data_IF_698809682877
#
_entry.id   IF_698809682877
#
_cell.length_a   1.000
_cell.length_b   1.000
_cell.length_c   1.000
_cell.angle_alpha   90.00
_cell.angle_beta   90.00
_cell.angle_gamma   90.00
#
_symmetry.space_group_name_H-M   'P 1'
#
loop_
_entity.id
_entity.type
_entity.pdbx_description
1 polymer ?
#
# COMPACT_ATOMS: atom_id res chain seq x y z
N UNK A 1 -18.59 4.80 17.66
CA UNK A 1 -17.66 4.50 17.07
C UNK A 1 -18.20 6.35 16.04
N UNK A 2 -17.46 7.07 16.07
CA UNK A 2 -17.63 8.61 15.49
C UNK A 2 -17.73 8.12 13.89
N UNK A 3 -18.81 8.31 13.29
CA UNK A 3 -18.92 7.70 11.91
C UNK A 3 -18.04 8.90 10.93
N UNK A 4 -18.11 10.08 10.80
CA UNK A 4 -16.77 10.99 10.45
C UNK A 4 -15.66 11.08 10.91
N UNK A 5 -15.36 10.20 11.98
CA UNK A 5 -13.51 9.49 11.92
C UNK A 5 -13.54 8.65 11.05
N UNK A 6 -13.96 7.25 11.28
CA UNK A 6 -14.10 6.53 10.05
C UNK A 6 -14.21 6.91 8.77
N UNK A 7 -14.97 8.29 7.95
CA UNK A 7 -14.71 8.41 6.80
C UNK A 7 -13.43 9.36 6.47
N UNK A 8 -13.02 10.08 7.42
CA UNK A 8 -11.73 10.38 7.20
C UNK A 8 -10.87 9.89 7.37
N UNK A 9 -10.33 9.07 7.90
CA UNK A 9 -9.61 7.60 7.70
C UNK A 9 -9.67 7.34 6.20
N UNK A 10 -11.04 7.41 5.51
CA UNK A 10 -10.91 6.44 4.30
C UNK A 10 -10.11 7.64 3.35
N UNK A 11 -10.95 8.93 3.68
CA UNK A 11 -10.68 9.87 3.05
C UNK A 11 -8.81 9.94 3.06
N UNK A 12 -8.32 10.18 3.97
CA UNK A 12 -6.95 10.24 4.00
C UNK A 12 -5.97 9.02 3.43
N UNK A 13 -6.63 7.75 3.82
CA UNK A 13 -5.95 6.26 2.75
C UNK A 13 -5.82 6.68 1.31
N UNK A 14 -6.94 7.26 0.90
CA UNK A 14 -7.20 7.43 -0.09
C UNK A 14 -6.39 8.13 -1.38
N UNK A 15 -6.23 9.42 -0.64
CA UNK A 15 -5.09 10.48 -1.08
C UNK A 15 -3.88 9.56 -0.63
N UNK A 16 -3.40 9.44 0.32
CA UNK A 16 -2.15 8.54 0.32
C UNK A 16 -1.69 7.63 -0.79
N UNK A 17 -3.06 6.76 -0.83
CA UNK A 17 -2.62 5.99 -2.24
C UNK A 17 -2.43 6.73 -3.68
N UNK A 18 -3.09 7.81 -3.85
CA UNK A 18 -3.33 8.71 -4.54
C UNK A 18 -1.54 8.69 -5.21
N UNK A 19 -0.99 9.74 -4.14
CA UNK A 19 0.43 10.13 -3.81
C UNK A 19 1.29 9.03 -3.76
N UNK A 20 0.84 7.86 -3.66
CA UNK A 20 1.61 6.40 -3.99
C UNK A 20 1.87 6.03 -4.88
N UNK A 21 0.63 6.52 -5.81
CA UNK A 21 0.70 5.68 -7.31
C UNK A 21 1.35 6.96 -8.58
N UNK A 22 1.44 8.13 -7.66
CA UNK A 22 2.06 9.22 -8.46
C UNK A 22 3.63 8.63 -8.28
N UNK A 23 3.69 8.27 -7.14
CA UNK A 23 5.46 8.33 -6.84
C UNK A 23 5.78 7.45 -7.92
N UNK A 24 5.16 6.62 -8.37
CA UNK A 24 5.06 4.83 -8.96
C UNK A 24 5.87 3.83 -7.72
N UNK A 25 5.23 3.47 -6.63
CA UNK A 25 6.07 3.28 -5.37
C UNK A 25 5.52 1.58 -5.19
N UNK A 26 4.83 1.69 -6.35
CA UNK A 26 4.08 -0.28 -6.86
C UNK A 26 3.41 -0.27 -5.17
N UNK A 27 3.06 0.29 -4.25
CA UNK A 27 2.21 -0.35 -3.18
C UNK A 27 0.71 -0.58 -3.10
N UNK A 28 0.04 -1.55 -2.82
CA UNK A 28 -1.13 -1.56 -2.70
C UNK A 28 -2.15 -1.01 -1.35
N UNK A 29 -3.34 -0.62 -1.63
CA UNK A 29 -4.03 -0.32 -0.72
C UNK A 29 -4.12 -1.15 0.75
N UNK A 30 -4.14 -1.98 0.73
CA UNK A 30 -3.41 -2.87 1.82
C UNK A 30 -1.99 -3.00 2.27
N UNK A 31 -1.39 -2.98 1.79
CA UNK A 31 -0.14 -2.64 2.24
C UNK A 31 0.31 -1.56 2.61
N UNK A 32 -0.12 -0.22 1.91
CA UNK A 32 0.29 1.14 2.43
C UNK A 32 -1.14 1.50 4.06
N UNK A 33 -2.13 0.72 4.27
CA UNK A 33 -2.71 0.83 5.26
C UNK A 33 -1.60 0.09 6.23
N UNK A 34 -1.52 -1.21 6.29
CA UNK A 34 -0.57 -1.57 6.94
C UNK A 34 0.71 -0.77 7.68
N UNK A 35 1.46 -0.31 6.57
CA UNK A 35 2.44 0.65 6.70
C UNK A 35 1.91 2.12 7.16
N UNK A 36 1.20 2.54 7.26
CA UNK A 36 0.05 3.97 8.25
C UNK A 36 0.01 3.00 9.79
N UNK A 37 -0.46 1.80 9.71
CA UNK A 37 -0.78 1.48 11.17
C UNK A 37 0.71 1.57 11.88
N UNK A 38 1.46 0.38 11.50
CA UNK A 38 2.48 0.61 11.54
C UNK A 38 3.69 1.74 11.89
N UNK A 39 3.66 2.61 11.53
CA UNK A 39 4.12 3.98 11.81
C UNK A 39 3.22 4.82 12.85
N UNK A 40 2.14 4.60 13.18
CA UNK A 40 1.35 5.10 14.47
C UNK A 40 1.73 4.31 15.09
N UNK A 41 2.25 3.21 15.25
CA UNK A 41 3.05 2.57 16.28
C UNK A 41 4.46 3.28 16.71
N UNK A 42 5.03 4.78 16.19
CA UNK A 42 6.00 4.51 16.01
C UNK A 42 7.16 3.96 15.11
N UNK A 43 6.75 3.40 14.54
CA UNK A 43 8.04 3.10 13.58
C UNK A 43 8.68 3.38 13.10
N UNK A 44 9.52 3.83 12.31
CA UNK A 44 10.68 4.79 11.47
C UNK A 44 10.14 4.67 10.44
N UNK A 45 9.81 5.25 9.46
CA UNK A 45 9.22 4.94 8.11
C UNK A 45 10.23 5.18 6.97
N UNK A 46 11.75 5.16 7.31
CA UNK A 46 12.70 5.19 6.79
C UNK A 46 13.07 3.79 6.79
N UNK A 47 13.12 2.97 8.09
CA UNK A 47 13.41 1.63 8.22
C UNK A 47 12.53 0.69 7.94
N UNK A 48 11.13 0.75 7.84
CA UNK A 48 10.51 0.75 7.02
C UNK A 48 10.40 0.75 5.29
N UNK A 49 10.70 1.52 4.52
CA UNK A 49 10.91 1.49 3.32
C UNK A 49 12.65 0.75 3.25
N UNK A 50 13.30 0.37 4.06
CA UNK A 50 14.35 -0.66 3.67
C UNK A 50 13.65 -2.14 3.85
N UNK A 51 13.40 -2.08 4.50
CA UNK A 51 12.86 -3.94 4.72
C UNK A 51 11.56 -4.13 3.84
N UNK A 52 11.13 -3.14 2.77
CA UNK A 52 9.60 -3.49 1.83
C UNK A 52 10.58 -3.71 0.45
N UNK A 53 11.89 -2.60 0.26
CA UNK A 53 13.00 -3.42 -0.29
C UNK A 53 13.73 -4.31 -0.57
N UNK A 54 14.49 -4.51 0.48
CA UNK A 54 14.89 -6.04 0.75
C UNK A 54 13.69 -7.16 0.15
N UNK A 55 12.27 -7.03 0.80
CA UNK A 55 11.57 -8.49 0.83
C UNK A 55 10.71 -8.61 -0.41
N UNK A 56 10.64 -7.37 -1.53
CA UNK A 56 10.67 -7.13 -2.67
C UNK A 56 11.79 -7.64 -3.59
N UNK A 57 13.02 -7.59 -3.24
CA UNK A 57 14.29 -7.88 -4.22
C UNK A 57 14.59 -9.83 -3.85
N UNK A 58 14.13 -9.94 -2.30
CA UNK A 58 14.08 -11.49 -2.54
C UNK A 58 13.00 -12.51 -2.58
N UNK A 59 12.29 -11.67 -3.09
CA UNK A 59 10.44 -11.92 -3.71
C UNK A 59 10.50 -11.74 -4.77
N UNK A 60 10.41 -11.98 -6.05
CA UNK A 60 10.16 -10.99 -6.95
C UNK A 60 8.92 -12.11 -7.91
N UNK A 61 8.75 -12.79 -7.17
CA UNK A 61 7.47 -13.63 -7.92
C UNK A 61 6.23 -13.19 -7.15
N UNK A 62 6.48 -12.71 -5.86
CA UNK A 62 5.04 -11.89 -5.28
C UNK A 62 4.52 -10.46 -5.96
N UNK A 63 5.46 -9.68 -6.93
CA UNK A 63 4.58 -8.57 -7.70
C UNK A 63 3.44 -9.13 -7.84
N UNK A 64 3.11 -10.64 -8.74
CA UNK A 64 2.52 -10.96 -10.04
C UNK A 64 0.90 -11.06 -9.48
N UNK A 65 0.54 -9.99 -7.72
CA UNK A 65 -0.76 -10.41 -7.34
C UNK A 65 -1.52 -9.91 -8.61
N UNK A 66 -1.46 -8.64 -9.05
CA UNK A 66 -2.43 -7.68 -10.02
C UNK A 66 -1.87 -8.18 -11.17
N UNK A 67 -1.93 -9.12 -12.10
CA UNK A 67 -2.28 -9.63 -13.37
C UNK A 67 -3.42 -9.86 -13.62
N UNK A 68 -4.33 -9.33 -13.57
CA UNK A 68 -5.76 -9.70 -14.32
C UNK A 68 -5.95 -9.85 -15.12
N UNK A 69 -6.42 -10.75 -15.96
CA UNK A 69 -6.74 -11.75 -16.81
C UNK A 69 -6.50 -10.95 -18.20
N UNK A 70 -6.50 -11.68 -19.53
CA UNK A 70 -6.38 -11.16 -20.96
C UNK A 70 -8.14 -12.07 -20.48
N UNK A 71 -9.23 -11.01 -20.66
CA UNK A 71 -10.35 -11.23 -20.97
C UNK A 71 -10.86 -11.80 -22.29
N UNK A 72 -10.60 -13.14 -23.00
CA UNK A 72 -10.19 -13.13 -24.59
C UNK A 72 -12.29 -13.73 -24.62
N UNK A 73 -13.16 -13.06 -25.76
CA UNK A 73 -13.62 -12.97 -27.08
C UNK A 73 -14.98 -13.90 -26.64
N UNK A 74 -16.02 -13.39 -27.66
CA UNK A 74 -15.72 -14.35 -29.06
C UNK A 74 -15.56 -13.21 -29.95
#
# INVERSE_FOLDING_TARGET
MDPEAARTARDSLELVFHMSNILDTGLDRHSLSVLISLCDLGLNPEALAAVIKELRQENPSSASHQRTMPSSVP
#
